data_IF_790417191347
#
_entry.id   IF_790417191347
#
_cell.length_a   1.000
_cell.length_b   1.000
_cell.length_c   1.000
_cell.angle_alpha   90.00
_cell.angle_beta   90.00
_cell.angle_gamma   90.00
#
_symmetry.space_group_name_H-M   'P 1'
#
loop_
_entity.id
_entity.type
_entity.pdbx_description
1 polymer ?
#
# COMPACT_ATOMS: atom_id res chain seq x y z
N UNK A 1 2.40 -3.80 -18.41
CA UNK A 1 2.88 -2.66 -18.32
C UNK A 1 4.53 -2.70 -17.36
N UNK A 2 5.60 -2.07 -17.54
CA UNK A 2 6.69 -2.76 -17.15
C UNK A 2 6.42 -1.95 -15.37
N UNK A 3 7.10 -2.43 -14.46
CA UNK A 3 7.34 -1.73 -13.45
C UNK A 3 8.07 -0.49 -13.37
N UNK A 4 7.96 0.59 -12.90
CA UNK A 4 8.66 1.43 -13.20
C UNK A 4 9.54 1.73 -11.57
N UNK A 5 10.93 1.31 -11.53
CA UNK A 5 11.42 0.65 -10.59
C UNK A 5 11.27 2.72 -9.75
N UNK A 6 11.53 3.83 -10.36
CA UNK A 6 11.88 4.98 -10.14
C UNK A 6 10.34 5.29 -9.12
N UNK A 7 9.35 5.13 -9.50
CA UNK A 7 8.19 5.40 -9.26
C UNK A 7 8.39 4.90 -7.30
N UNK A 8 8.95 4.07 -7.06
CA UNK A 8 8.73 3.50 -5.47
C UNK A 8 10.10 4.59 -4.76
N UNK A 9 11.22 4.76 -5.70
CA UNK A 9 12.14 5.63 -5.07
C UNK A 9 11.17 7.28 -4.74
N UNK A 10 10.66 7.65 -5.70
CA UNK A 10 9.96 8.55 -5.58
C UNK A 10 8.70 8.85 -4.30
N UNK A 11 7.91 7.72 -4.12
CA UNK A 11 7.19 7.34 -2.43
C UNK A 11 8.27 7.58 -1.34
N UNK A 12 9.60 7.19 -1.39
CA UNK A 12 10.49 6.96 0.11
C UNK A 12 11.12 7.91 -0.03
N UNK A 13 12.06 8.94 -1.21
CA UNK A 13 12.38 10.32 -1.10
C UNK A 13 12.00 11.30 -1.47
N UNK A 14 12.08 12.33 -0.94
CA UNK A 14 12.07 13.98 -1.43
C UNK A 14 12.82 14.39 -2.58
N UNK A 15 12.33 14.54 -3.69
CA UNK A 15 12.58 14.60 -5.24
C UNK A 15 13.67 16.15 -5.20
N UNK A 16 13.61 16.72 -4.01
CA UNK A 16 14.88 17.83 -3.95
C UNK A 16 16.04 17.67 -3.52
N UNK A 17 15.83 17.02 -2.19
CA UNK A 17 16.92 16.25 -1.25
C UNK A 17 17.59 15.50 -1.74
N UNK A 18 16.84 14.39 -1.92
CA UNK A 18 17.13 12.59 -2.42
C UNK A 18 17.22 12.32 -0.63
N UNK A 19 16.90 12.89 0.32
CA UNK A 19 16.08 12.03 1.67
C UNK A 19 15.18 11.31 1.69
N UNK A 20 15.39 10.40 2.53
CA UNK A 20 14.19 9.32 2.79
C UNK A 20 13.10 10.38 3.30
N UNK A 21 11.99 9.93 3.14
CA UNK A 21 10.57 10.78 3.43
C UNK A 21 10.63 9.52 5.20
N UNK A 22 10.33 10.66 6.18
CA UNK A 22 9.83 9.91 7.26
C UNK A 22 8.34 9.10 7.59
N UNK A 23 8.20 8.22 8.09
CA UNK A 23 7.19 7.76 8.01
C UNK A 23 5.50 8.28 8.25
N UNK A 24 4.71 8.59 7.66
CA UNK A 24 3.47 9.45 6.88
C UNK A 24 2.77 9.31 8.47
N UNK A 25 2.45 7.98 9.26
CA UNK A 25 1.70 7.90 10.13
C UNK A 25 2.47 7.89 11.59
N UNK A 26 3.94 8.18 11.79
CA UNK A 26 4.46 8.44 13.22
C UNK A 26 5.47 8.86 13.24
N UNK A 27 5.91 9.70 11.87
CA UNK A 27 7.24 10.82 11.81
C UNK A 27 8.22 10.13 11.51
N UNK A 28 8.37 9.34 12.16
CA UNK A 28 9.91 8.40 11.91
C UNK A 28 10.99 8.42 11.13
N UNK A 29 11.87 8.93 10.81
CA UNK A 29 12.90 8.32 9.80
C UNK A 29 13.28 6.87 10.14
N UNK A 30 12.97 6.18 8.81
CA UNK A 30 13.39 4.95 8.99
C UNK A 30 14.62 4.14 7.98
N UNK A 31 15.40 3.91 8.35
CA UNK A 31 16.56 3.62 7.63
C UNK A 31 16.25 2.70 6.52
N UNK A 32 15.07 1.84 6.54
CA UNK A 32 14.51 1.17 5.71
C UNK A 32 13.17 1.04 5.90
N UNK A 33 12.27 2.50 5.34
CA UNK A 33 11.01 2.59 5.44
C UNK A 33 10.22 1.38 3.88
N UNK A 34 9.17 1.28 3.98
CA UNK A 34 8.77 0.63 3.29
C UNK A 34 7.62 1.26 2.50
N UNK A 35 7.43 1.08 1.17
CA UNK A 35 6.13 1.81 0.00
C UNK A 35 4.92 0.84 0.87
N UNK A 36 3.99 1.40 0.93
CA UNK A 36 2.84 0.70 1.53
C UNK A 36 1.96 1.00 0.40
N UNK A 37 1.61 0.10 -0.55
CA UNK A 37 0.32 0.57 -1.50
C UNK A 37 -1.06 0.46 -0.57
N UNK A 38 -1.62 1.51 -1.96
CA UNK A 38 -2.38 2.47 -1.04
C UNK A 38 -3.45 1.32 -1.64
N UNK A 39 -3.48 1.36 -3.08
CA UNK A 39 -4.37 -0.05 -3.84
C UNK A 39 -3.67 -1.55 -3.74
N UNK A 40 -3.98 -2.16 -3.58
CA UNK A 40 -3.17 -3.43 -3.99
C UNK A 40 -2.28 -3.78 -5.42
N UNK A 41 -1.57 -3.86 -5.63
CA UNK A 41 -0.10 -3.78 -6.94
C UNK A 41 -1.19 -4.93 -7.63
N UNK A 42 -1.87 -6.07 -7.72
CA UNK A 42 -2.47 -6.76 -8.56
C UNK A 42 -3.86 -5.71 -9.01
N UNK A 43 -4.50 -5.23 -8.28
CA UNK A 43 -5.57 -4.44 -8.50
C UNK A 43 -5.79 -2.88 -9.31
N UNK A 44 -4.41 -2.79 -8.60
CA UNK A 44 -3.69 -1.28 -9.61
C UNK A 44 -3.34 -1.45 -10.85
N UNK A 45 -2.75 -2.71 -11.23
CA UNK A 45 -2.51 -2.90 -12.79
C UNK A 45 -3.87 -3.53 -13.37
N UNK A 46 -4.59 -4.26 -13.15
CA UNK A 46 -5.79 -4.56 -13.65
C UNK A 46 -7.25 -3.59 -13.89
N UNK A 47 -6.89 -2.36 -12.87
CA UNK A 47 -7.93 -1.41 -12.77
C UNK A 47 -7.80 -0.45 -13.99
N UNK A 48 -9.34 0.50 -14.45
CA UNK A 48 -9.08 1.81 -15.62
C UNK A 48 -8.36 2.70 -14.71
N UNK A 49 -7.66 2.50 -13.48
CA UNK A 49 -7.30 4.23 -12.74
C UNK A 49 -5.93 3.69 -12.69
N UNK A 50 -5.27 2.80 -12.89
CA UNK A 50 -4.35 2.44 -12.61
C UNK A 50 -2.62 2.99 -13.76
N UNK A 51 -2.25 4.24 -13.23
CA UNK A 51 -0.99 4.33 -14.57
C UNK A 51 -0.28 3.93 -13.67
N UNK A 52 1.35 3.00 -14.35
CA UNK A 52 2.35 3.06 -13.41
C UNK A 52 3.17 4.44 -13.32
N UNK A 53 2.85 5.59 -13.77
CA UNK A 53 2.82 7.30 -13.91
C UNK A 53 2.64 7.27 -12.32
N UNK A 54 1.85 7.24 -12.14
CA UNK A 54 1.02 7.59 -10.91
C UNK A 54 1.37 7.00 -9.38
N UNK A 55 1.08 7.51 -8.52
CA UNK A 55 2.24 7.19 -7.09
C UNK A 55 1.18 6.48 -6.03
N UNK A 56 1.32 5.06 -6.04
CA UNK A 56 0.54 4.35 -4.84
C UNK A 56 1.21 4.20 -4.30
N UNK A 57 1.61 4.53 -3.25
CA UNK A 57 2.39 4.31 -2.23
C UNK A 57 2.87 5.67 -1.56
N UNK A 58 2.91 4.83 0.23
CA UNK A 58 3.13 6.10 1.56
C UNK A 58 4.26 5.25 2.30
N UNK A 59 5.53 6.25 2.35
CA UNK A 59 6.72 5.78 3.21
C UNK A 59 5.73 5.43 4.53
N UNK A 60 6.31 3.97 4.95
CA UNK A 60 6.15 3.56 6.51
C UNK A 60 6.87 3.13 6.81
N UNK A 61 7.12 3.07 8.36
CA UNK A 61 8.29 2.21 8.97
C UNK A 61 7.53 0.94 9.24
N UNK A 62 8.27 -0.04 9.33
CA UNK A 62 7.42 -1.92 9.59
C UNK A 62 6.49 -1.79 10.17
N UNK A 63 6.39 -1.31 11.46
CA UNK A 63 5.23 -1.08 12.34
C UNK A 63 3.77 -0.22 11.67
N UNK A 64 4.36 0.85 11.08
CA UNK A 64 2.90 1.58 10.66
C UNK A 64 2.27 0.96 9.77
N UNK A 65 3.43 0.37 9.07
CA UNK A 65 2.57 -0.70 7.54
C UNK A 65 1.79 -1.71 8.33
N UNK A 66 2.16 -2.61 8.90
CA UNK A 66 1.76 -3.35 9.56
C UNK A 66 0.38 -3.16 10.09
N UNK A 67 0.17 -2.44 10.79
CA UNK A 67 -0.72 -1.49 11.24
C UNK A 67 -1.42 -0.78 10.15
N UNK A 68 -1.21 -0.15 9.17
CA UNK A 68 -1.93 0.17 7.80
C UNK A 68 -2.80 -1.07 7.42
N UNK A 69 -1.97 -2.16 6.86
CA UNK A 69 -2.83 -3.85 6.27
C UNK A 69 -3.53 -4.13 7.26
N UNK A 70 -2.86 -3.97 8.33
CA UNK A 70 -4.16 -5.02 9.27
C UNK A 70 -5.08 -4.72 9.85
N UNK A 71 -5.30 -3.27 10.20
CA UNK A 71 -6.69 -2.64 10.81
C UNK A 71 -6.60 -1.44 9.96
N UNK A 72 -6.20 -0.38 9.46
CA UNK A 72 -6.38 0.87 9.62
C UNK A 72 -7.47 0.80 8.09
N UNK A 73 -6.75 0.31 6.85
CA UNK A 73 -7.23 -0.20 5.74
C UNK A 73 -8.79 -0.67 5.58
N UNK A 74 -8.80 -1.90 6.43
CA UNK A 74 -10.23 -2.47 6.27
C UNK A 74 -10.95 -1.51 7.11
N UNK A 75 -10.17 -1.00 8.23
CA UNK A 75 -11.18 -0.32 9.09
C UNK A 75 -12.08 0.97 8.32
N UNK A 76 -11.02 1.58 7.78
CA UNK A 76 -11.53 2.54 6.58
C UNK A 76 -12.49 2.64 5.37
N UNK A 77 -12.64 1.31 5.08
CA UNK A 77 -13.60 0.38 3.66
C UNK A 77 -14.69 0.41 4.88
N UNK A 78 -14.58 -0.09 5.41
CA UNK A 78 -16.05 0.08 6.01
C UNK A 78 -16.46 1.39 6.67
N UNK A 79 -15.68 1.98 7.08
CA UNK A 79 -16.11 3.02 7.75
C UNK A 79 -16.89 4.09 6.19
N UNK A 80 -16.49 4.22 4.85
CA UNK A 80 -16.50 4.64 4.04
C UNK A 80 -17.57 4.01 3.32
N UNK A 81 -17.55 2.54 3.44
CA UNK A 81 -18.98 1.95 2.68
C UNK A 81 -20.19 2.11 3.66
N UNK A 82 -20.13 2.03 4.89
CA UNK A 82 -21.40 2.29 5.87
C UNK A 82 -21.70 4.10 5.53
N UNK A 83 -20.53 5.11 5.28
CA UNK A 83 -21.39 5.88 4.64
C UNK A 83 -21.43 6.56 3.49
N UNK A 84 -21.95 5.13 2.45
CA UNK A 84 -22.11 5.23 1.48
C UNK A 84 -21.20 5.57 0.36
N UNK A 85 -20.04 5.63 0.44
CA UNK A 85 -19.00 4.90 -0.64
C UNK A 85 -19.33 4.23 -1.39
N UNK A 86 -18.98 4.17 -2.88
CA UNK A 86 -19.19 3.18 -3.98
C UNK A 86 -17.64 3.16 -4.31
N UNK A 87 -17.40 1.91 -5.19
CA UNK A 87 -16.36 2.13 -6.01
C UNK A 87 -15.09 1.81 -5.13
N UNK A 88 -15.12 1.51 -4.02
CA UNK A 88 -13.87 1.47 -2.89
C UNK A 88 -12.73 0.12 -3.67
N UNK A 89 -11.56 0.23 -3.57
CA UNK A 89 -10.79 -0.91 -3.90
C UNK A 89 -11.07 -2.17 -3.13
N UNK A 90 -11.05 -3.42 -3.89
CA UNK A 90 -11.48 -4.96 -2.92
C UNK A 90 -10.69 -4.92 -2.66
N UNK A 91 -9.22 -4.38 -2.61
CA UNK A 91 -8.18 -4.84 -1.48
C UNK A 91 -8.82 -4.23 -0.37
N UNK A 92 -8.88 -3.25 -0.02
CA UNK A 92 -9.06 -2.63 0.98
C UNK A 92 -9.59 -3.22 2.20
N UNK A 93 -11.10 -4.50 1.85
CA UNK A 93 -11.68 -5.04 2.08
C UNK A 93 -10.86 -6.48 3.38
N UNK A 94 -9.30 -6.40 2.92
CA UNK A 94 -8.72 -7.62 3.79
C UNK A 94 -7.18 -7.42 3.83
N UNK A 95 -6.69 -7.79 5.01
CA UNK A 95 -5.57 -7.79 5.04
C UNK A 95 -4.67 -8.68 4.19
N UNK A 96 -3.94 -8.33 3.01
CA UNK A 96 -3.04 -9.36 2.08
C UNK A 96 -2.14 -10.68 2.78
N UNK A 97 -1.72 -10.50 3.95
CA UNK A 97 -1.07 -11.54 4.39
C UNK A 97 -1.60 -12.98 5.05
N UNK A 98 -3.30 -12.68 4.93
CA UNK A 98 -3.77 -13.92 5.69
C UNK A 98 -4.06 -14.58 4.31
N UNK A 99 -4.01 -14.24 3.42
CA UNK A 99 -4.56 -15.41 2.05
C UNK A 99 -3.38 -16.47 1.63
N UNK A 100 -2.58 -17.29 2.33
CA UNK A 100 -1.76 -18.47 1.99
C UNK A 100 -2.66 -19.32 2.80
N UNK A 101 -3.45 -20.17 2.43
CA UNK A 101 -3.84 -21.49 2.92
C UNK A 101 -2.94 -22.86 2.35
N UNK A 102 -1.58 -23.18 2.96
CA UNK A 102 -1.04 -24.09 2.80
C UNK A 102 -1.73 -25.34 1.54
N UNK A 103 -1.24 -24.94 -0.22
CA UNK A 103 -2.02 -25.85 -1.02
C UNK A 103 -1.44 -27.90 -0.48
N UNK A 104 -2.89 -27.96 -0.02
CA UNK A 104 -2.71 -29.54 0.43
C UNK A 104 -1.78 -30.05 -0.67
N UNK A 105 -0.93 -30.02 -1.71
CA UNK A 105 -0.61 -31.33 -2.89
C UNK A 105 1.10 -30.76 -3.04
N UNK A 106 1.77 -30.77 -2.30
CA UNK A 106 3.28 -30.93 -1.70
C UNK A 106 3.68 -31.86 -0.79
N UNK A 107 3.28 -33.30 -1.29
CA UNK A 107 3.48 -34.69 -0.79
C UNK A 107 3.98 -35.24 -1.71
#
# INVERSE_FOLDING_TARGET
MAFNPQIKETVLHDDKTSERLPCVMCGWRYPFPGAAHIIDKQEWRTGTDGCDRQVDGLPLCPNSHKVFEDHLRPYLCEALEAFGAAGLPKSWKQSNKLGRVPDENDT
#
